data_IF_551979530361
#
_entry.id   IF_551979530361
#
_cell.length_a   1.000
_cell.length_b   1.000
_cell.length_c   1.000
_cell.angle_alpha   90.00
_cell.angle_beta   90.00
_cell.angle_gamma   90.00
#
_symmetry.space_group_name_H-M   'P 1'
#
loop_
_entity.id
_entity.type
_entity.pdbx_description
1 polymer ?
#
# COMPACT_ATOMS: atom_id res chain seq x y z
N UNK A 1 -18.57 -17.68 10.77
CA UNK A 1 -17.79 -16.55 9.28
C UNK A 1 -16.17 -16.43 9.47
N UNK A 2 -15.48 -16.85 9.04
CA UNK A 2 -14.26 -16.06 9.37
C UNK A 2 -13.88 -14.39 8.93
N UNK A 3 -13.87 -13.66 9.61
CA UNK A 3 -13.07 -12.32 9.55
C UNK A 3 -11.89 -12.13 9.26
N UNK A 4 -11.34 -12.96 9.17
CA UNK A 4 -9.90 -13.01 8.86
C UNK A 4 -9.60 -13.00 7.53
N UNK A 5 -11.02 -13.40 6.85
CA UNK A 5 -10.13 -13.27 5.30
C UNK A 5 -11.43 -12.47 4.72
N UNK A 6 -11.31 -11.19 4.34
CA UNK A 6 -11.53 -10.44 3.81
C UNK A 6 -10.95 -10.05 2.71
N UNK A 7 -11.99 -10.14 1.51
CA UNK A 7 -10.79 -9.82 -0.05
C UNK A 7 -10.75 -8.83 -0.40
N UNK A 8 -11.58 -8.30 0.09
CA UNK A 8 -11.21 -6.11 -0.06
C UNK A 8 -9.85 -5.86 0.42
N UNK A 9 -9.77 -6.67 1.72
CA UNK A 9 -8.44 -5.92 2.38
C UNK A 9 -7.03 -7.13 2.19
N UNK A 10 -7.23 -7.80 1.53
CA UNK A 10 -5.81 -8.94 1.00
C UNK A 10 -5.23 -7.81 0.18
N UNK A 11 -5.76 -7.65 -0.93
CA UNK A 11 -4.77 -6.50 -1.77
C UNK A 11 -4.30 -5.48 -1.36
N UNK A 12 -5.14 -4.56 -0.34
CA UNK A 12 -4.50 -3.94 0.24
C UNK A 12 -2.91 -4.59 1.44
N UNK A 13 -3.61 -4.91 1.87
CA UNK A 13 -1.83 -5.33 2.57
C UNK A 13 -0.96 -5.91 2.13
N UNK A 14 -1.26 -7.10 0.86
CA UNK A 14 -0.23 -7.29 -0.17
C UNK A 14 0.42 -5.64 -0.55
N UNK A 15 -0.25 -4.54 -1.08
CA UNK A 15 0.45 -2.89 -1.48
C UNK A 15 1.06 -3.00 0.09
N UNK A 16 0.62 -2.74 0.28
CA UNK A 16 1.11 -1.85 2.22
C UNK A 16 2.72 -2.81 2.58
N UNK A 17 2.35 -4.09 2.56
CA UNK A 17 3.91 -5.22 2.76
C UNK A 17 4.61 -4.34 1.80
N UNK A 18 4.33 -4.19 0.17
CA UNK A 18 5.53 -4.15 -0.64
C UNK A 18 6.15 -2.91 -0.32
N UNK A 19 5.00 -1.54 -0.15
CA UNK A 19 5.83 -0.12 0.17
C UNK A 19 6.32 -0.15 1.56
N UNK A 20 5.94 -1.03 2.69
CA UNK A 20 7.20 -1.13 3.89
C UNK A 20 8.40 -1.56 3.72
N UNK A 21 7.99 -2.74 2.43
CA UNK A 21 9.83 -2.87 2.02
C UNK A 21 10.42 -2.44 1.48
N UNK A 22 9.99 -1.40 0.30
CA UNK A 22 10.86 -0.57 -0.07
C UNK A 22 10.93 0.59 0.09
N UNK A 23 10.15 0.73 1.70
CA UNK A 23 10.79 2.23 2.31
C UNK A 23 11.75 1.37 3.60
N UNK A 24 12.01 0.53 4.10
CA UNK A 24 12.74 0.00 4.47
C UNK A 24 14.25 -0.37 4.13
N UNK A 25 14.38 -0.44 2.55
CA UNK A 25 15.17 -0.71 1.73
C UNK A 25 15.88 0.62 2.03
N UNK A 26 15.42 1.95 1.44
CA UNK A 26 15.29 3.50 1.30
C UNK A 26 16.11 3.84 2.33
N UNK A 27 15.49 3.25 3.77
CA UNK A 27 15.96 3.95 5.19
C UNK A 27 17.28 3.60 5.30
N UNK A 28 17.33 2.04 5.25
CA UNK A 28 18.74 0.99 5.44
C UNK A 28 19.59 1.29 4.95
N UNK A 29 19.67 1.94 3.45
CA UNK A 29 20.50 2.22 2.46
C UNK A 29 20.20 3.70 1.99
N UNK A 30 21.16 4.53 2.60
CA UNK A 30 20.83 6.21 2.18
C UNK A 30 21.28 6.66 0.94
N UNK A 31 22.54 5.75 0.42
CA UNK A 31 23.29 6.32 -0.68
C UNK A 31 22.96 5.33 -1.98
N UNK A 32 21.89 4.68 -1.70
CA UNK A 32 21.71 3.57 -2.59
C UNK A 32 20.68 4.61 -3.66
N UNK A 33 20.33 4.57 -4.73
CA UNK A 33 20.13 4.68 -5.82
C UNK A 33 19.07 4.28 -6.03
N UNK A 34 17.73 4.83 -6.66
CA UNK A 34 16.19 3.69 -6.67
C UNK A 34 15.30 4.35 -8.09
N UNK A 35 14.99 4.00 -8.37
CA UNK A 35 14.04 3.84 -9.45
C UNK A 35 12.94 3.48 -9.63
N UNK A 36 11.54 4.12 -10.14
CA UNK A 36 10.75 3.82 -10.28
C UNK A 36 9.78 3.52 -11.60
N UNK A 37 9.67 2.74 -11.79
CA UNK A 37 8.78 2.41 -12.96
C UNK A 37 7.58 1.92 -13.09
N UNK A 38 7.01 2.09 -14.11
CA UNK A 38 5.63 1.34 -14.42
C UNK A 38 5.54 0.41 -15.92
N UNK A 39 4.84 -0.44 -14.74
CA UNK A 39 4.45 -1.50 -15.71
C UNK A 39 2.51 -1.25 -16.32
N UNK A 40 2.91 -0.98 -17.73
CA UNK A 40 1.36 -1.26 -18.30
C UNK A 40 0.61 -2.80 -18.40
N UNK A 41 -0.88 -2.61 -18.66
CA UNK A 41 -1.24 -4.44 -18.86
C UNK A 41 -0.77 -4.74 -20.23
N UNK A 42 -0.16 -4.20 -21.49
CA UNK A 42 0.45 -4.50 -22.68
C UNK A 42 1.62 -5.33 -22.19
N UNK A 43 2.73 -5.42 -21.47
CA UNK A 43 3.70 -5.69 -21.05
C UNK A 43 5.06 -4.86 -21.18
N UNK A 44 4.63 -3.41 -21.46
CA UNK A 44 6.06 -2.59 -21.33
C UNK A 44 5.89 -2.22 -20.48
N UNK A 45 6.99 -1.12 -20.11
CA UNK A 45 7.81 -0.55 -19.06
C UNK A 45 8.51 0.70 -19.10
N UNK A 46 8.00 1.55 -17.97
CA UNK A 46 8.91 3.14 -18.45
C UNK A 46 9.19 3.19 -17.57
N UNK A 47 10.52 3.71 -17.46
CA UNK A 47 11.24 4.27 -16.19
C UNK A 47 11.01 5.82 -15.86
N UNK A 48 11.01 5.73 -14.56
CA UNK A 48 10.75 7.52 -14.65
C UNK A 48 11.65 7.83 -13.80
N UNK A 49 12.27 9.01 -13.97
CA UNK A 49 13.46 10.04 -13.49
C UNK A 49 12.66 10.68 -12.62
N UNK A 50 12.66 9.95 -11.67
CA UNK A 50 12.47 11.02 -10.28
C UNK A 50 13.34 10.94 -9.29
N UNK A 51 13.49 11.71 -8.40
CA UNK A 51 14.60 11.94 -7.24
C UNK A 51 14.42 10.87 -6.14
N UNK A 52 15.33 10.36 -5.81
CA UNK A 52 14.99 9.62 -4.58
C UNK A 52 14.28 9.95 -3.72
N UNK A 53 14.15 10.90 -3.08
CA UNK A 53 13.56 12.13 -2.06
C UNK A 53 11.82 11.70 -2.74
N UNK A 54 11.76 12.49 -3.83
CA UNK A 54 10.02 12.89 -3.96
C UNK A 54 9.27 10.47 -3.87
N UNK A 55 10.71 9.93 -4.25
CA UNK A 55 10.30 8.37 -4.06
C UNK A 55 9.41 7.95 -2.69
N UNK A 56 10.67 8.41 -2.18
CA UNK A 56 10.13 8.53 -0.68
C UNK A 56 9.10 8.75 -0.06
N UNK A 57 8.85 10.20 -0.74
CA UNK A 57 7.85 10.85 -0.08
C UNK A 57 6.65 10.52 -1.01
N UNK A 58 6.31 9.65 -2.22
CA UNK A 58 5.25 9.09 -3.05
C UNK A 58 4.89 7.68 -2.02
N UNK A 59 5.84 6.95 -1.55
CA UNK A 59 5.55 5.73 -0.97
C UNK A 59 4.93 6.25 0.41
N UNK A 60 5.71 7.02 1.04
CA UNK A 60 5.51 7.39 1.74
C UNK A 60 3.30 7.60 2.36
N UNK A 61 3.03 8.29 1.12
CA UNK A 61 1.99 8.49 0.85
C UNK A 61 0.88 7.86 0.73
N UNK A 62 1.31 6.95 -0.19
CA UNK A 62 0.86 5.71 -0.44
C UNK A 62 0.14 4.89 0.40
N UNK A 63 1.38 4.67 1.40
CA UNK A 63 1.24 3.81 2.77
C UNK A 63 0.20 4.52 3.60
N UNK A 64 0.11 5.80 3.49
CA UNK A 64 -0.92 6.97 4.87
C UNK A 64 -2.53 6.20 3.75
N UNK A 65 -2.52 6.53 2.23
CA UNK A 65 -3.38 6.26 2.02
C UNK A 65 -4.49 4.52 1.54
N UNK A 66 -3.00 4.02 1.73
CA UNK A 66 -3.54 2.44 1.96
C UNK A 66 -4.33 2.07 3.54
N UNK A 67 -3.57 2.57 4.46
CA UNK A 67 -3.78 2.48 6.00
C UNK A 67 -5.30 3.00 6.04
N UNK A 68 -5.28 4.06 5.67
CA UNK A 68 -6.70 4.83 5.60
C UNK A 68 -7.84 3.84 5.06
N UNK A 69 -7.32 3.55 3.95
CA UNK A 69 -8.69 2.63 3.12
C UNK A 69 -8.77 1.44 3.90
N UNK A 70 -7.31 1.03 4.76
CA UNK A 70 -7.96 -0.39 5.39
C UNK A 70 -8.36 0.24 6.61
N UNK A 71 -9.16 1.09 7.49
CA UNK A 71 -9.26 1.16 9.01
C UNK A 71 -10.78 1.92 7.99
N UNK A 72 -10.88 2.20 7.33
CA UNK A 72 -12.19 2.52 7.04
C UNK A 72 -13.29 1.37 6.70
N UNK A 73 -12.50 0.26 5.63
CA UNK A 73 -12.97 -1.22 5.33
C UNK A 73 -13.73 -1.73 6.93
N UNK A 74 -12.63 -1.89 7.68
CA UNK A 74 -12.81 -2.01 9.17
C UNK A 74 -13.76 -1.90 9.92
N UNK A 75 -13.70 -0.29 9.76
CA UNK A 75 -14.88 0.20 10.32
C UNK A 75 -15.98 0.17 9.36
N UNK A 76 -16.29 -0.33 8.60
CA UNK A 76 -17.74 -0.76 7.98
C UNK A 76 -18.39 -1.63 8.32
N UNK A 77 -17.13 -2.60 8.08
CA UNK A 77 -17.47 -4.18 8.59
C UNK A 77 -17.74 -4.30 10.18
N UNK A 78 -17.48 -3.31 11.29
CA UNK A 78 -17.33 -3.47 12.31
C UNK A 78 -19.21 -2.71 12.57
N UNK A 79 -19.29 -1.74 12.08
CA UNK A 79 -20.75 -1.32 12.11
C UNK A 79 -21.87 -1.95 11.45
N UNK A 80 -21.22 -2.64 10.85
CA UNK A 80 -22.67 -3.83 9.80
C UNK A 80 -22.61 -4.80 11.00
N UNK A 81 -21.42 -5.39 11.55
CA UNK A 81 -21.75 -6.28 12.94
C UNK A 81 -22.63 -5.72 14.21
N UNK A 82 -22.62 -4.29 14.11
CA UNK A 82 -23.24 -4.32 15.78
C UNK A 82 -24.49 -3.67 15.11
N UNK A 83 -25.11 -3.68 13.80
CA UNK A 83 -26.26 -3.31 13.48
C UNK A 83 -26.89 -4.64 13.29
N UNK A 84 -25.90 -5.71 13.09
CA UNK A 84 -27.02 -7.08 12.96
C UNK A 84 -26.82 -7.84 14.71
N UNK A 85 -26.40 -7.20 15.21
CA UNK A 85 -26.92 -7.63 16.80
C UNK A 85 -27.37 -6.90 17.31
N UNK A 86 -28.46 -6.05 16.56
CA UNK A 86 -29.59 -5.60 17.49
C UNK A 86 -30.98 -5.34 17.14
#
# INVERSE_FOLDING_TARGET
MTKDFIPELQPLFCSRASLLQAQDKLTNNPDMDCQMRLRFSDGSEVALKIKRDDIENIITEHIGTIETSIHSTLDEIVTEETNQNN
#
